data_IF_159522627677
#
_entry.id   IF_159522627677
#
_cell.length_a   1.000
_cell.length_b   1.000
_cell.length_c   1.000
_cell.angle_alpha   90.00
_cell.angle_beta   90.00
_cell.angle_gamma   90.00
#
_symmetry.space_group_name_H-M   'P 1'
#
loop_
_entity.id
_entity.type
_entity.pdbx_description
1 polymer ?
#
# COMPACT_ATOMS: atom_id res chain seq x y z
N UNK A 1 23.30 -10.82 -3.63
CA UNK A 1 21.63 -11.30 -3.71
C UNK A 1 21.53 -10.25 -4.81
N UNK A 2 20.49 -10.07 -5.92
CA UNK A 2 19.66 -9.21 -6.92
C UNK A 2 18.51 -8.80 -6.28
N UNK A 3 18.08 -8.15 -5.26
CA UNK A 3 17.15 -7.39 -4.94
C UNK A 3 15.75 -7.14 -5.84
N UNK A 4 14.95 -7.85 -5.70
CA UNK A 4 13.61 -7.66 -6.17
C UNK A 4 13.01 -6.37 -6.03
N UNK A 5 12.39 -5.74 -7.10
CA UNK A 5 11.57 -4.87 -6.80
C UNK A 5 10.24 -5.21 -6.38
N UNK A 6 9.74 -5.26 -5.31
CA UNK A 6 8.26 -4.94 -5.02
C UNK A 6 7.57 -3.67 -4.78
N UNK A 7 5.97 -4.33 -5.04
CA UNK A 7 4.66 -3.38 -5.48
C UNK A 7 3.61 -4.19 -4.42
N UNK A 8 3.81 -2.78 -3.11
CA UNK A 8 2.54 -3.46 -1.91
C UNK A 8 1.43 -2.63 -2.27
N UNK A 9 0.34 -2.82 -2.35
CA UNK A 9 -1.18 -2.91 -2.86
C UNK A 9 -1.78 -2.96 -1.35
N UNK A 10 -2.49 -1.80 -0.72
CA UNK A 10 -3.44 -1.58 0.51
C UNK A 10 -4.54 -0.83 0.09
N UNK A 11 -5.54 -1.23 0.15
CA UNK A 11 -6.77 -1.12 0.86
C UNK A 11 -6.77 0.00 1.13
N UNK A 12 -7.46 1.11 0.87
CA UNK A 12 -7.97 2.17 1.93
C UNK A 12 -9.23 2.86 1.82
N UNK A 13 -9.93 3.41 2.87
CA UNK A 13 -11.06 3.96 3.34
C UNK A 13 -10.54 4.83 3.88
N UNK A 14 -11.59 6.39 3.62
CA UNK A 14 -11.79 7.50 4.32
C UNK A 14 -12.38 6.92 5.68
N UNK A 15 -11.95 7.21 7.04
CA UNK A 15 -12.30 6.98 8.36
C UNK A 15 -13.91 8.37 8.21
N UNK A 16 -13.68 9.41 7.77
CA UNK A 16 -14.92 9.94 8.12
C UNK A 16 -16.11 10.72 6.34
N UNK A 17 -15.75 9.63 5.29
CA UNK A 17 -16.45 9.48 4.16
C UNK A 17 -15.99 7.78 4.04
N UNK A 18 -16.56 7.05 4.75
CA UNK A 18 -16.25 5.86 4.31
C UNK A 18 -17.12 5.31 2.81
N UNK A 19 -17.38 5.79 2.28
CA UNK A 19 -17.93 5.76 0.75
C UNK A 19 -16.52 5.75 -0.39
N UNK A 20 -15.96 6.71 0.26
CA UNK A 20 -14.44 6.82 -0.24
C UNK A 20 -13.32 5.95 -0.19
N UNK A 21 -13.61 5.01 -1.04
CA UNK A 21 -12.17 4.18 -1.20
C UNK A 21 -10.94 4.29 -2.22
N UNK A 22 -10.25 3.95 -2.17
CA UNK A 22 -8.58 4.42 -2.44
C UNK A 22 -7.45 2.94 -2.34
N UNK A 23 -6.39 3.02 -2.90
CA UNK A 23 -5.19 2.06 -2.86
C UNK A 23 -4.37 2.74 -2.63
N UNK A 24 -3.88 2.49 -1.41
CA UNK A 24 -2.19 2.92 -1.47
C UNK A 24 -0.46 2.15 -1.78
N UNK A 25 -0.06 2.81 -2.22
CA UNK A 25 0.78 2.19 -3.16
C UNK A 25 2.17 1.94 -2.41
N UNK A 26 2.54 1.04 -1.66
CA UNK A 26 4.12 1.01 -1.42
C UNK A 26 5.02 0.70 -1.97
N UNK A 27 6.41 1.39 -2.66
CA UNK A 27 6.99 0.29 -3.68
C UNK A 27 8.33 0.71 -2.94
N UNK A 28 9.49 -0.70 -3.11
CA UNK A 28 10.28 -0.77 -2.71
C UNK A 28 11.46 -2.05 -2.84
N UNK A 29 12.52 -2.22 -2.40
CA UNK A 29 13.57 -3.42 -2.37
C UNK A 29 13.54 -4.32 -1.78
N UNK A 30 13.27 -5.31 -2.13
CA UNK A 30 12.99 -6.97 -0.95
C UNK A 30 13.92 -8.23 -1.48
N UNK A 31 13.84 -9.54 -0.97
CA UNK A 31 14.25 -10.70 -1.40
C UNK A 31 12.87 -11.06 -1.62
N UNK A 32 11.68 -11.13 -0.80
CA UNK A 32 10.51 -12.03 -0.32
C UNK A 32 9.00 -10.98 -0.25
N UNK A 33 8.51 -11.33 -1.01
CA UNK A 33 6.70 -10.81 -0.66
C UNK A 33 6.57 -10.67 0.16
N UNK A 34 6.87 -11.72 1.47
CA UNK A 34 6.69 -11.60 2.79
C UNK A 34 7.41 -10.33 4.04
N UNK A 35 8.86 -10.36 3.48
CA UNK A 35 9.53 -8.91 3.80
C UNK A 35 9.08 -7.65 2.71
N UNK A 36 8.53 -7.52 1.80
CA UNK A 36 8.19 -6.59 1.45
C UNK A 36 6.79 -5.94 1.81
N UNK A 37 6.06 -6.78 2.10
CA UNK A 37 4.80 -6.80 3.21
C UNK A 37 5.38 -6.46 4.75
N UNK A 38 6.14 -6.76 4.93
CA UNK A 38 6.70 -6.19 6.29
C UNK A 38 7.53 -4.77 6.17
N UNK A 39 8.48 -4.47 5.25
CA UNK A 39 8.47 -3.37 5.04
C UNK A 39 7.78 -2.34 4.70
N UNK A 40 6.74 -2.38 3.91
CA UNK A 40 5.49 -1.63 3.54
C UNK A 40 5.07 -1.28 4.93
N UNK A 41 4.94 -2.15 5.85
CA UNK A 41 3.86 -1.61 6.69
C UNK A 41 4.71 -0.99 8.35
N UNK A 42 6.03 -1.49 8.37
CA UNK A 42 7.22 -0.32 9.21
C UNK A 42 7.23 1.13 8.48
N UNK A 43 7.10 1.38 6.91
CA UNK A 43 7.46 2.49 6.17
C UNK A 43 5.91 3.21 6.74
N UNK A 44 4.70 2.64 6.04
CA UNK A 44 3.62 3.43 6.74
C UNK A 44 3.81 3.70 8.48
N UNK A 45 3.74 2.89 9.22
CA UNK A 45 4.32 3.01 10.81
C UNK A 45 5.06 4.77 11.26
N UNK A 46 6.22 4.42 10.28
CA UNK A 46 7.45 5.07 10.13
C UNK A 46 6.89 6.58 9.66
N UNK A 47 6.01 6.15 8.62
CA UNK A 47 4.92 7.67 8.12
C UNK A 47 3.86 8.41 8.71
N UNK A 48 3.10 7.19 9.63
CA UNK A 48 2.15 7.78 10.81
C UNK A 48 2.86 8.56 11.87
N UNK A 49 4.39 7.96 12.20
CA UNK A 49 4.66 8.87 13.68
C UNK A 49 5.40 9.95 13.37
N UNK A 50 6.05 10.00 12.04
CA UNK A 50 6.53 11.24 11.62
C UNK A 50 5.48 12.67 11.30
N UNK A 51 4.36 11.94 10.71
CA UNK A 51 3.33 12.88 10.36
C UNK A 51 2.65 13.60 11.79
N UNK A 52 2.41 12.53 13.06
CA UNK A 52 1.92 12.95 14.01
C UNK A 52 2.88 13.84 15.30
N UNK A 53 4.01 13.75 14.44
CA UNK A 53 5.18 14.33 15.31
C UNK A 53 5.51 16.07 14.51
N UNK A 54 4.12 16.12 13.33
CA UNK A 54 4.19 17.66 12.62
C UNK A 54 5.63 17.43 11.87
N UNK A 55 6.18 16.51 11.53
CA UNK A 55 7.28 16.45 10.98
C UNK A 55 6.91 16.02 9.15
N UNK A 56 7.84 16.39 8.19
CA UNK A 56 7.69 16.38 6.66
C UNK A 56 7.92 13.86 6.63
N UNK A 57 7.38 13.63 5.84
CA UNK A 57 7.16 12.04 5.43
C UNK A 57 8.46 12.17 4.58
N UNK A 58 9.64 11.41 4.99
CA UNK A 58 10.57 11.58 4.52
C UNK A 58 9.84 10.46 2.85
N UNK A 59 10.76 11.49 1.70
CA UNK A 59 10.54 11.03 0.63
C UNK A 59 10.75 9.70 -0.02
N UNK A 60 11.96 8.95 0.65
CA UNK A 60 12.43 7.79 0.73
C UNK A 60 13.24 7.46 1.62
N UNK A 61 13.00 6.15 2.84
CA UNK A 61 13.69 5.61 3.60
C UNK A 61 15.08 5.14 2.64
N UNK A 62 16.21 5.03 3.71
CA UNK A 62 17.71 4.50 3.21
C UNK A 62 17.19 3.28 2.79
N UNK A 63 15.71 2.12 3.00
CA UNK A 63 15.99 1.10 2.93
C UNK A 63 15.48 0.85 1.10
N UNK A 64 14.93 2.23 0.47
CA UNK A 64 13.89 2.38 -0.61
C UNK A 64 12.70 1.77 -0.67
N UNK A 65 12.06 1.89 0.36
CA UNK A 65 10.78 2.16 0.70
C UNK A 65 9.94 3.31 0.70
N UNK A 66 9.04 3.67 -0.10
CA UNK A 66 8.53 5.09 -0.20
C UNK A 66 6.89 4.89 0.83
N UNK A 67 6.44 5.79 1.19
CA UNK A 67 4.79 5.90 1.98
C UNK A 67 4.51 7.15 1.51
N UNK A 68 5.06 7.72 0.20
CA UNK A 68 4.38 8.97 -0.32
C UNK A 68 2.84 8.99 -0.61
N UNK A 69 2.13 9.30 0.40
CA UNK A 69 0.80 9.31 -0.05
C UNK A 69 -0.27 8.68 1.74
N UNK A 70 0.72 8.73 2.43
CA UNK A 70 -0.16 8.07 3.64
C UNK A 70 -0.69 9.65 4.04
N UNK A 71 -1.85 9.65 4.10
CA UNK A 71 -2.71 10.59 4.36
C UNK A 71 -3.27 10.20 6.02
N UNK A 72 -3.61 11.65 6.82
CA UNK A 72 -4.67 11.22 7.87
C UNK A 72 -5.50 11.06 7.78
N UNK A 73 -6.44 10.75 8.31
CA UNK A 73 -7.95 9.97 8.07
C UNK A 73 -8.16 9.07 6.84
N UNK A 74 -7.08 8.29 6.48
CA UNK A 74 -7.58 7.52 5.67
C UNK A 74 -6.59 6.18 6.88
N UNK A 75 -7.81 5.10 6.17
CA UNK A 75 -7.56 3.94 7.30
C UNK A 75 -7.24 2.28 6.23
N UNK A 76 -6.15 1.97 6.61
CA UNK A 76 -5.18 0.82 5.47
C UNK A 76 -5.82 -0.76 5.84
N UNK A 77 -6.65 -1.51 4.85
CA UNK A 77 -6.77 -2.60 5.15
C UNK A 77 -5.58 -3.60 5.27
N UNK A 78 -4.65 -3.69 5.91
CA UNK A 78 -3.55 -4.30 5.73
C UNK A 78 -3.53 -6.15 5.91
N UNK A 79 -5.15 -6.33 5.67
CA UNK A 79 -5.89 -7.95 5.51
C UNK A 79 -6.01 -7.86 4.15
N UNK A 80 -6.47 -7.36 3.46
CA UNK A 80 -6.77 -7.23 2.05
C UNK A 80 -5.46 -6.94 0.92
N UNK A 81 -4.60 -6.02 1.77
CA UNK A 81 -3.07 -6.28 0.90
C UNK A 81 -2.52 -7.10 0.26
N UNK A 82 -2.23 -6.65 -0.71
CA UNK A 82 -1.70 -7.55 -2.06
C UNK A 82 -0.27 -7.26 -2.12
N UNK A 83 0.39 -8.28 -3.00
CA UNK A 83 2.09 -7.66 -3.26
C UNK A 83 2.08 -8.37 -4.44
N UNK A 84 2.84 -7.64 -5.05
CA UNK A 84 3.34 -8.17 -6.22
C UNK A 84 4.77 -7.51 -6.51
N UNK A 85 5.63 -8.78 -7.44
CA UNK A 85 7.14 -8.29 -7.59
C UNK A 85 6.89 -7.26 -9.13
N UNK A 86 7.69 -6.58 -9.05
CA UNK A 86 7.84 -5.39 -10.16
C UNK A 86 8.93 -5.90 -11.38
N UNK A 87 8.61 -6.93 -11.90
CA UNK A 87 9.08 -7.40 -12.82
C UNK A 87 9.05 -6.78 -13.90
N UNK A 88 10.31 -6.02 -14.74
CA UNK A 88 10.63 -5.45 -15.83
C UNK A 88 10.15 -6.07 -17.26
N UNK A 89 9.24 -6.30 -16.56
CA UNK A 89 8.02 -7.14 -18.07
C UNK A 89 6.77 -6.81 -18.61
N UNK A 90 6.61 -6.02 -19.47
CA UNK A 90 5.73 -5.26 -19.93
C UNK A 90 4.49 -5.62 -19.90
N UNK A 91 3.69 -6.46 -19.22
CA UNK A 91 2.40 -7.07 -18.74
C UNK A 91 1.60 -6.49 -17.80
N UNK A 92 1.10 -5.63 -17.72
CA UNK A 92 0.41 -4.79 -16.45
C UNK A 92 -0.64 -5.58 -16.17
N UNK A 93 -0.73 -6.79 -15.29
CA UNK A 93 -1.83 -6.95 -14.62
C UNK A 93 -2.85 -6.32 -13.87
N UNK A 94 -4.07 -6.42 -14.53
CA UNK A 94 -5.30 -5.57 -14.28
C UNK A 94 -5.17 -5.57 -13.26
N UNK A 95 -5.26 -4.50 -12.34
CA UNK A 95 -6.21 -4.52 -10.88
C UNK A 95 -8.14 -4.74 -11.31
N UNK A 96 -7.83 -5.66 -11.18
CA UNK A 96 -9.60 -6.48 -11.37
C UNK A 96 -9.97 -7.37 -9.83
N UNK A 97 -9.91 -6.38 -9.33
CA UNK A 97 -10.12 -7.13 -7.26
C UNK A 97 -11.18 -6.27 -6.72
N UNK A 98 -10.90 -4.73 -7.45
CA UNK A 98 -11.77 -3.56 -6.58
C UNK A 98 -13.50 -3.70 -7.12
N UNK A 99 -13.92 -4.63 -7.67
CA UNK A 99 -15.79 -4.71 -8.32
C UNK A 99 -16.18 -6.05 -7.54
N UNK A 100 -16.16 -6.52 -6.43
CA UNK A 100 -17.44 -7.78 -6.80
C UNK A 100 -17.35 -7.88 -4.69
N UNK A 101 -18.14 -6.70 -4.37
CA UNK A 101 -18.74 -6.75 -2.96
C UNK A 101 -19.57 -5.44 -2.69
N UNK A 102 -20.93 -6.10 -3.76
CA UNK A 102 -22.14 -5.28 -3.62
C UNK A 102 -23.47 -5.33 -4.54
N UNK A 103 -23.87 -6.69 -4.58
CA UNK A 103 -25.07 -7.10 -4.86
C UNK A 103 -25.18 -8.27 -4.99
N UNK A 104 -26.34 -9.49 -4.74
CA UNK A 104 -27.83 -9.08 -4.92
C UNK A 104 -28.23 -10.52 -3.17
N UNK A 105 -29.75 -10.16 -2.79
CA UNK A 105 -30.42 -10.67 -3.83
C UNK A 105 -32.07 -9.91 -4.01
N UNK A 106 -32.74 -9.91 -4.97
CA UNK A 106 -34.12 -9.58 -5.29
C UNK A 106 -35.30 -9.84 -4.41
N UNK A 107 -36.22 -8.89 -4.07
CA UNK A 107 -37.55 -9.29 -4.30
C UNK A 107 -38.20 -7.89 -5.02
#
# INVERSE_FOLDING_TARGET
MTKLYFQVDVPTRNAAQPDRCGLHVFTGAAETETEALRMARETCDAAVAAHAAGSAIPRRRPDGWGARGVRSGWELDWAAATVAVWEHDSTLRTFQAFRTQGAPPSR
#
